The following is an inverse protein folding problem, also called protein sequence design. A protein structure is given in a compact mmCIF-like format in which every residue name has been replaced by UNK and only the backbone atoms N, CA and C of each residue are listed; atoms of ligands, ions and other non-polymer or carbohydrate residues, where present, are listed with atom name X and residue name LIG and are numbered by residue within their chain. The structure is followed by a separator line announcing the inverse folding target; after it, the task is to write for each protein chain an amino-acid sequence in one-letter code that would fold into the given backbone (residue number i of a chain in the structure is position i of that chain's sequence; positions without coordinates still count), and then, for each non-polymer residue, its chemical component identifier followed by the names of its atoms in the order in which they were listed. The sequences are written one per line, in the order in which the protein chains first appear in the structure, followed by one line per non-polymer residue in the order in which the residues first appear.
data_IF_817789760847
#
_entry.id   IF_817789760847
#
_cell.length_a   1.000
_cell.length_b   1.000
_cell.length_c   1.000
_cell.angle_alpha   90.00
_cell.angle_beta   90.00
_cell.angle_gamma   90.00
#
_symmetry.space_group_name_H-M   'P 1'
#
loop_
_entity.id
_entity.type
_entity.pdbx_description
1 polymer ?
#
# COMPACT_ATOMS: atom_id res chain seq x y z
N UNK A 1 -28.79 18.04 -24.82
CA UNK A 1 -28.04 17.32 -23.61
C UNK A 1 -26.56 17.43 -24.39
N UNK A 2 -25.28 18.16 -23.63
CA UNK A 2 -23.96 18.05 -24.40
C UNK A 2 -23.44 17.21 -23.72
N UNK A 3 -23.15 15.84 -24.26
CA UNK A 3 -22.86 15.03 -23.82
C UNK A 3 -21.34 15.44 -24.42
N UNK A 4 -20.40 15.25 -23.03
CA UNK A 4 -19.02 15.55 -22.83
C UNK A 4 -18.32 14.59 -23.06
N UNK A 5 -17.70 14.22 -23.89
CA UNK A 5 -16.92 13.26 -24.60
C UNK A 5 -15.61 13.49 -23.73
N UNK A 6 -15.51 12.62 -22.72
CA UNK A 6 -14.02 12.79 -21.97
C UNK A 6 -13.16 11.93 -23.04
N UNK A 7 -11.88 12.17 -23.66
CA UNK A 7 -10.81 11.97 -24.11
C UNK A 7 -10.49 10.17 -23.51
N UNK A 8 -10.52 9.70 -23.93
CA UNK A 8 -10.37 7.99 -23.85
C UNK A 8 -9.08 8.03 -23.19
N UNK A 9 -8.84 7.52 -22.13
CA UNK A 9 -7.49 7.82 -21.69
C UNK A 9 -6.63 6.12 -22.03
N UNK A 10 -5.74 5.94 -22.25
CA UNK A 10 -4.89 4.52 -22.67
C UNK A 10 -4.51 3.81 -21.47
N UNK A 11 -5.08 4.21 -20.08
CA UNK A 11 -4.97 3.01 -19.35
C UNK A 11 -5.97 3.73 -17.56
N UNK A 12 -6.70 2.37 -17.23
CA UNK A 12 -7.03 3.22 -16.05
C UNK A 12 -5.80 4.03 -15.02
N UNK A 13 -6.67 4.20 -13.73
CA UNK A 13 -5.64 4.31 -12.57
C UNK A 13 -4.78 3.17 -12.06
N UNK A 14 -3.83 3.17 -11.29
CA UNK A 14 -3.25 1.72 -10.59
C UNK A 14 -4.38 1.47 -9.77
N UNK A 15 -4.95 -0.43 -10.57
CA UNK A 15 -5.62 -1.00 -9.77
C UNK A 15 -5.13 -1.54 -8.38
N UNK A 16 -4.05 -2.30 -8.43
CA UNK A 16 -3.49 -3.08 -7.40
C UNK A 16 -1.95 -3.13 -7.52
N UNK A 17 -1.27 -2.94 -5.92
CA UNK A 17 -0.21 -3.76 -6.08
C UNK A 17 -0.29 -5.19 -5.23
N UNK A 18 0.39 -5.90 -5.75
CA UNK A 18 0.58 -7.10 -5.48
C UNK A 18 1.77 -7.95 -4.70
N UNK A 19 1.82 -8.37 -3.64
CA UNK A 19 2.98 -8.84 -2.64
C UNK A 19 2.83 -10.17 -2.53
N UNK A 20 3.81 -10.73 -2.77
CA UNK A 20 4.35 -12.24 -2.88
C UNK A 20 4.47 -12.38 -1.04
N UNK A 21 3.99 -13.21 -0.50
CA UNK A 21 3.76 -12.99 1.16
C UNK A 21 3.98 -14.60 1.62
N UNK A 22 4.63 -14.48 2.66
CA UNK A 22 5.11 -15.69 3.16
C UNK A 22 3.94 -16.17 3.93
N UNK A 23 3.04 -15.70 4.61
CA UNK A 23 2.07 -15.75 5.43
C UNK A 23 0.80 -14.76 5.10
N UNK A 24 -0.11 -15.13 4.50
CA UNK A 24 -1.95 -14.27 4.22
C UNK A 24 -2.19 -13.58 4.98
N UNK A 25 -2.48 -14.75 6.24
CA UNK A 25 -3.34 -14.26 7.46
C UNK A 25 -2.47 -13.27 8.03
N UNK A 26 -1.25 -13.13 8.69
CA UNK A 26 -0.08 -11.99 8.99
C UNK A 26 -0.33 -11.12 7.96
N UNK A 27 -0.17 -10.85 7.10
CA UNK A 27 -0.28 -9.74 6.14
C UNK A 27 -1.14 -9.04 6.15
N UNK A 28 -2.26 -10.17 5.97
CA UNK A 28 -3.72 -9.35 5.90
C UNK A 28 -4.18 -8.44 6.91
N UNK A 29 -3.79 -9.05 8.26
CA UNK A 29 -3.81 -8.60 9.42
C UNK A 29 -3.46 -7.03 9.35
N UNK A 30 -2.15 -7.05 8.98
CA UNK A 30 -1.15 -6.08 9.06
C UNK A 30 -2.29 -4.88 8.43
N UNK A 31 -1.97 -5.01 6.61
CA UNK A 31 -2.73 -3.82 5.89
C UNK A 31 -4.28 -4.13 5.92
N UNK A 32 -5.18 -4.73 7.26
CA UNK A 32 -6.19 -4.04 7.83
C UNK A 32 -5.89 -3.00 9.00
N UNK A 33 -5.41 -3.27 9.93
CA UNK A 33 -4.65 -2.33 10.92
C UNK A 33 -4.09 -0.91 10.06
N UNK A 34 -3.77 -0.72 8.97
CA UNK A 34 -3.95 0.66 8.42
C UNK A 34 -4.73 0.99 7.83
N UNK A 35 -5.70 0.53 7.71
CA UNK A 35 -7.26 0.88 7.29
C UNK A 35 -7.90 -0.03 6.33
N UNK A 36 -7.17 -0.92 5.31
CA UNK A 36 -7.39 -1.67 4.36
C UNK A 36 -8.85 -2.44 4.75
N UNK A 37 -9.73 -2.19 4.91
CA UNK A 37 -11.17 -2.75 5.72
C UNK A 37 -11.63 -3.70 4.99
N UNK A 38 -12.13 -3.46 3.77
CA UNK A 38 -12.95 -4.32 2.92
C UNK A 38 -11.82 -5.59 2.34
N UNK A 39 -12.45 -6.97 2.31
CA UNK A 39 -12.25 -7.81 1.50
C UNK A 39 -12.62 -7.61 -0.27
N UNK A 40 -11.64 -7.48 -0.72
CA UNK A 40 -12.28 -7.62 -2.54
C UNK A 40 -12.52 -8.87 -3.08
N UNK A 41 -11.24 -9.42 -2.54
CA UNK A 41 -11.27 -10.63 -3.04
C UNK A 41 -10.95 -11.96 -2.00
N UNK A 42 -11.52 -13.48 -1.53
CA UNK A 42 -9.82 -14.33 -0.54
C UNK A 42 -10.46 -15.56 -1.92
N UNK A 43 -9.84 -16.04 -2.33
CA UNK A 43 -9.63 -16.85 -2.89
C UNK A 43 -8.64 -18.54 -3.14
N UNK A 44 -8.85 -19.52 -3.53
CA UNK A 44 -7.74 -20.39 -4.07
C UNK A 44 -7.46 -20.47 -5.19
N UNK A 45 -6.94 -19.70 -6.18
CA UNK A 45 -6.37 -20.07 -7.35
C UNK A 45 -6.08 -21.20 -7.84
N UNK A 46 -6.57 -22.25 -8.77
CA UNK A 46 -6.31 -23.69 -8.77
C UNK A 46 -6.50 -23.95 -10.34
N UNK A 47 -6.51 -22.50 -11.37
CA UNK A 47 -6.35 -22.69 -12.55
C UNK A 47 -5.01 -22.66 -13.03
N UNK A 48 -4.44 -23.68 -13.70
CA UNK A 48 -2.76 -23.23 -14.59
C UNK A 48 -2.17 -21.88 -14.73
N UNK A 49 -3.29 -21.00 -15.43
CA UNK A 49 -2.97 -19.60 -15.55
C UNK A 49 -2.51 -18.59 -14.83
N UNK A 50 -3.14 -18.84 -13.61
CA UNK A 50 -2.76 -18.43 -12.35
C UNK A 50 -1.19 -18.38 -12.02
N UNK A 51 -0.05 -19.25 -12.48
CA UNK A 51 0.85 -19.54 -12.11
C UNK A 51 1.53 -18.94 -13.56
N UNK A 52 1.17 -19.76 -14.54
CA UNK A 52 2.04 -19.21 -15.86
C UNK A 52 1.99 -17.80 -15.93
N UNK A 53 1.18 -16.92 -15.51
CA UNK A 53 1.23 -14.88 -15.75
C UNK A 53 2.05 -15.07 -15.24
N UNK A 54 2.52 -15.55 -13.39
CA UNK A 54 3.57 -15.15 -13.14
C UNK A 54 5.06 -15.56 -13.56
N UNK A 55 5.20 -16.34 -14.46
CA UNK A 55 6.13 -17.15 -15.20
C UNK A 55 6.20 -18.15 -14.73
N UNK A 56 5.45 -19.27 -14.10
CA UNK A 56 6.28 -20.49 -13.20
C UNK A 56 5.14 -21.58 -14.48
N UNK A 57 6.56 -22.58 -15.26
CA UNK A 57 6.16 -23.42 -15.98
C UNK A 57 5.13 -24.78 -15.22
N UNK A 58 5.65 -24.79 -13.91
CA UNK A 58 5.07 -25.94 -13.17
C UNK A 58 3.66 -25.25 -12.68
N UNK A 59 2.65 -25.80 -12.69
CA UNK A 59 1.44 -24.96 -12.05
C UNK A 59 1.24 -25.67 -11.08
N UNK A 60 0.91 -24.83 -9.96
CA UNK A 60 0.82 -24.98 -8.32
C UNK A 60 -0.14 -24.53 -8.07
N UNK A 61 -1.90 -24.87 -7.43
CA UNK A 61 -2.64 -23.37 -6.83
C UNK A 61 -2.18 -23.22 -5.73
N UNK A 62 -2.76 -21.67 -5.15
CA UNK A 62 -2.15 -20.92 -4.31
C UNK A 62 -3.24 -20.31 -3.74
N UNK A 63 -3.03 -19.41 -2.69
CA UNK A 63 -4.18 -18.36 -2.10
C UNK A 63 -4.14 -16.75 -2.13
N UNK A 64 -4.81 -15.99 -2.25
CA UNK A 64 -4.73 -15.02 -2.20
C UNK A 64 -5.98 -14.29 -1.64
N UNK A 65 -5.61 -12.73 -1.14
CA UNK A 65 -6.75 -12.07 -0.65
C UNK A 65 -6.43 -10.62 -1.28
N UNK A 66 -7.29 -9.90 -1.59
CA UNK A 66 -7.13 -8.58 -1.88
C UNK A 66 -7.90 -7.73 -1.12
N UNK A 67 -7.08 -6.42 -0.18
CA UNK A 67 -7.88 -5.33 0.18
C UNK A 67 -7.89 -4.61 -0.15
N UNK A 68 -8.71 -3.74 0.40
CA UNK A 68 -8.84 -2.49 0.06
C UNK A 68 -10.00 -1.52 1.12
N UNK A 69 -9.78 -0.23 0.56
CA UNK A 69 -10.76 0.76 1.18
C UNK A 69 -12.20 0.85 0.59
N UNK A 70 -13.21 0.77 1.41
CA UNK A 70 -14.76 1.22 0.77
C UNK A 70 -14.59 2.41 -0.22
N UNK A 71 -15.34 1.88 -1.26
CA UNK A 71 -15.41 2.85 -2.45
C UNK A 71 -14.56 1.79 -3.36
N UNK A 72 -14.73 3.18 -4.57
CA UNK A 72 -13.76 1.70 -5.75
C UNK A 72 -12.59 1.16 -5.96
N UNK A 73 -12.73 0.46 -6.60
CA UNK A 73 -11.42 -0.79 -6.53
C UNK A 73 -10.32 -0.34 -7.46
N UNK A 74 -9.71 0.81 -6.87
CA UNK A 74 -7.70 0.85 -7.25
C UNK A 74 -7.58 1.05 -5.92
N UNK A 75 -6.09 1.24 -5.97
CA UNK A 75 -4.81 1.20 -4.61
C UNK A 75 -5.29 0.56 -4.03
N UNK A 76 -5.55 -1.14 -4.79
CA UNK A 76 -6.06 -2.02 -3.32
C UNK A 76 -4.48 -2.80 -3.27
N UNK A 77 -4.62 -3.53 -2.40
CA UNK A 77 -3.38 -4.34 -1.83
C UNK A 77 -3.91 -5.69 -2.25
N UNK A 78 -2.83 -6.52 -3.02
CA UNK A 78 -2.77 -8.13 -3.08
C UNK A 78 -2.17 -8.80 -2.69
N UNK A 79 -2.54 -9.61 -1.59
CA UNK A 79 -1.34 -10.51 -1.05
C UNK A 79 -1.96 -12.10 -1.44
N UNK A 80 -0.68 -12.34 -2.02
CA UNK A 80 -0.42 -13.97 -2.81
C UNK A 80 0.66 -14.49 -2.02
N UNK A 81 -0.18 -15.68 -1.55
CA UNK A 81 0.76 -16.90 -0.86
C UNK A 81 1.11 -17.89 -1.84
N UNK A 82 2.01 -18.30 -2.51
CA UNK A 82 2.57 -19.08 -3.42
C UNK A 82 2.58 -20.41 -2.29
N UNK A 83 2.33 -21.99 -3.54
CA UNK A 83 2.30 -22.71 -2.88
C UNK A 83 3.80 -23.25 -2.70
N UNK A 84 3.98 -24.40 -1.16
CA UNK A 84 5.29 -24.81 -1.01
C UNK A 84 5.93 -25.25 -2.10
N UNK A 85 7.06 -25.33 -2.45
CA UNK A 85 8.04 -25.37 -3.79
C UNK A 85 7.79 -24.84 -4.47
N UNK A 86 6.95 -23.81 -4.86
CA UNK A 86 6.49 -23.30 -6.34
C UNK A 86 8.20 -22.82 -6.75
N UNK A 87 8.60 -21.66 -5.89
CA UNK A 87 10.16 -21.10 -6.16
C UNK A 87 10.71 -21.35 -4.25
N UNK A 88 12.17 -21.62 -4.61
CA UNK A 88 13.04 -20.83 -3.31
C UNK A 88 13.55 -19.78 -3.48
N UNK A 89 13.69 -19.15 -4.17
CA UNK A 89 13.85 -18.14 -4.40
C UNK A 89 13.01 -16.71 -3.42
N UNK A 90 13.53 -16.60 -2.55
CA UNK A 90 13.44 -15.74 -1.35
C UNK A 90 14.27 -13.90 -1.49
N UNK A 91 12.83 -13.00 -1.35
CA UNK A 91 14.10 -11.62 -1.51
C UNK A 91 14.32 -11.73 -0.03
N UNK A 92 15.20 -11.40 0.37
CA UNK A 92 15.73 -11.30 1.72
C UNK A 92 15.13 -9.57 2.55
N UNK A 93 14.89 -10.14 3.52
CA UNK A 93 13.49 -8.78 3.68
C UNK A 93 14.68 -8.07 4.68
N UNK A 94 13.89 -6.69 3.54
CA UNK A 94 15.15 -5.45 4.27
C UNK A 94 14.55 -4.78 5.57
N UNK A 95 15.40 -5.00 6.44
CA UNK A 95 15.11 -4.52 7.56
C UNK A 95 15.87 -3.01 8.15
N UNK A 96 15.71 -2.18 6.72
CA UNK A 96 16.69 -0.96 7.26
C UNK A 96 16.05 -0.03 6.38
N UNK A 97 16.49 1.33 5.39
CA UNK A 97 16.40 2.20 4.96
C UNK A 97 16.03 2.05 3.48
N UNK A 98 15.38 3.12 2.88
CA UNK A 98 14.75 2.33 1.39
C UNK A 98 15.78 2.42 0.22
N UNK A 99 16.05 1.11 -0.66
CA UNK A 99 16.81 1.20 -1.36
C UNK A 99 16.90 1.74 -2.82
N UNK A 100 17.72 1.81 -3.24
CA UNK A 100 17.64 2.27 -4.95
C UNK A 100 16.49 1.39 -5.84
N UNK A 101 16.17 1.73 -6.55
CA UNK A 101 14.62 1.26 -7.15
C UNK A 101 13.89 -0.14 -6.28
N UNK A 102 13.35 0.28 -5.07
CA UNK A 102 12.61 -0.09 -4.62
C UNK A 102 11.14 0.75 -4.00
N UNK A 103 9.90 -0.02 -4.27
CA UNK A 103 8.81 0.59 -4.45
C UNK A 103 8.76 0.94 -2.35
N UNK A 104 7.74 2.05 -2.15
CA UNK A 104 6.71 2.40 -1.34
C UNK A 104 5.55 2.07 -1.48
N UNK A 105 5.01 1.91 -0.55
CA UNK A 105 3.53 2.23 -0.42
C UNK A 105 2.71 3.01 0.63
N UNK A 106 2.52 4.14 0.10
CA UNK A 106 2.16 5.43 0.84
C UNK A 106 0.57 5.33 1.54
N UNK A 107 0.21 5.57 2.72
CA UNK A 107 -0.77 5.89 3.66
C UNK A 107 -1.02 6.93 4.35
N UNK A 108 -2.38 7.49 4.09
CA UNK A 108 -2.93 8.31 5.08
C UNK A 108 -3.18 8.17 5.96
N UNK A 109 -2.81 8.52 7.37
CA UNK A 109 -3.38 7.65 8.42
C UNK A 109 -3.79 8.91 9.68
N UNK A 110 -4.78 9.04 10.30
CA UNK A 110 -5.32 9.90 11.15
C UNK A 110 -4.37 10.06 12.56
N UNK A 111 -3.92 8.80 13.31
CA UNK A 111 -3.03 8.90 13.77
C UNK A 111 -1.89 8.11 13.75
N UNK A 112 -0.89 8.34 13.28
CA UNK A 112 0.35 7.63 13.30
C UNK A 112 0.91 7.24 14.46
N UNK A 113 0.60 7.51 15.36
CA UNK A 113 2.03 6.53 16.85
C UNK A 113 0.88 5.78 17.05
N UNK A 114 -0.48 5.66 17.17
CA UNK A 114 -1.75 4.55 17.52
C UNK A 114 -1.50 3.78 16.37
N UNK A 115 -1.58 3.76 14.63
CA UNK A 115 -1.48 2.85 13.98
C UNK A 115 0.13 1.98 14.30
N UNK A 116 1.43 2.97 14.57
CA UNK A 116 2.71 2.12 14.43
C UNK A 116 2.31 1.04 15.61
N UNK A 117 1.88 1.67 16.96
CA UNK A 117 1.79 0.97 17.85
C UNK A 117 1.20 -0.62 17.44
N UNK A 118 -0.12 -0.32 16.57
CA UNK A 118 -0.64 -1.76 15.98
C UNK A 118 0.21 -2.29 14.87
N UNK A 119 0.75 -1.94 14.23
CA UNK A 119 1.62 -2.35 13.32
C UNK A 119 2.99 -2.72 13.75
N UNK A 120 3.83 -2.34 14.58
CA UNK A 120 4.59 -2.99 15.45
C UNK A 120 4.35 -4.29 16.18
N UNK A 121 3.11 -4.51 16.94
CA UNK A 121 2.31 -5.65 17.27
C UNK A 121 1.89 -6.91 16.64
N UNK A 122 2.01 -6.64 15.26
CA UNK A 122 1.48 -7.12 14.10
C UNK A 122 2.91 -7.72 13.29
N UNK A 123 4.07 -6.86 13.50
CA UNK A 123 5.52 -7.51 13.11
C UNK A 123 6.08 -6.47 11.79
N UNK A 124 5.59 -5.62 12.17
CA UNK A 124 6.43 -4.40 11.53
C UNK A 124 7.93 -4.77 12.09
N UNK A 125 8.73 -4.16 11.05
CA UNK A 125 10.13 -4.24 11.25
C UNK A 125 11.08 -2.99 10.87
N UNK A 126 11.98 -2.61 11.39
CA UNK A 126 12.44 -1.00 11.22
C UNK A 126 11.68 0.14 11.14
N UNK A 127 11.08 0.59 12.44
CA UNK A 127 9.99 1.44 12.56
C UNK A 127 10.42 2.91 13.49
N UNK A 128 11.06 3.44 13.07
CA UNK A 128 11.87 4.66 14.08
C UNK A 128 10.88 5.38 14.21
N UNK A 129 11.04 6.54 14.96
CA UNK A 129 10.06 7.12 15.34
C UNK A 129 9.84 8.28 14.04
N UNK A 130 8.33 8.76 14.37
CA UNK A 130 8.37 9.57 13.02
C UNK A 130 8.76 11.01 12.86
N UNK A 131 9.10 11.60 11.92
CA UNK A 131 9.63 12.99 11.50
C UNK A 131 8.65 13.52 11.41
N UNK A 132 8.75 15.35 11.68
CA UNK A 132 8.01 16.16 11.07
C UNK A 132 8.78 16.25 9.22
N UNK A 133 8.26 15.79 8.18
CA UNK A 133 8.72 16.19 7.13
C UNK A 133 8.15 17.32 6.70
N UNK A 134 8.63 18.45 6.40
CA UNK A 134 8.07 19.73 6.43
C UNK A 134 8.45 20.54 4.82
N UNK A 135 7.50 20.92 4.04
CA UNK A 135 7.59 21.69 2.29
C UNK A 135 8.00 23.15 3.19
N UNK A 136 7.97 24.02 1.92
CA UNK A 136 7.52 25.82 2.31
C UNK A 136 5.85 25.88 2.73
N UNK A 137 5.05 24.82 2.24
CA UNK A 137 3.58 24.70 2.37
C UNK A 137 2.95 23.85 3.39
N UNK A 138 3.80 23.13 3.61
CA UNK A 138 3.29 22.02 4.89
C UNK A 138 3.68 21.42 5.83
N UNK A 139 3.59 21.43 7.06
CA UNK A 139 4.41 20.25 7.61
C UNK A 139 3.88 19.07 8.01
N UNK A 140 3.96 17.80 8.22
CA UNK A 140 3.32 16.83 8.40
C UNK A 140 3.99 15.34 9.09
N UNK A 141 3.58 14.68 9.94
CA UNK A 141 4.33 13.39 10.46
C UNK A 141 4.43 12.29 9.79
N UNK A 142 5.35 11.82 9.35
CA UNK A 142 5.56 10.88 8.07
C UNK A 142 6.58 9.69 8.78
N UNK A 143 6.18 8.72 8.52
CA UNK A 143 7.13 7.60 9.15
C UNK A 143 7.39 6.45 8.20
N UNK A 144 8.32 5.80 7.67
CA UNK A 144 8.80 4.94 7.06
C UNK A 144 8.81 3.54 7.82
N UNK A 145 8.11 2.26 7.62
CA UNK A 145 8.42 1.45 8.09
C UNK A 145 8.35 0.13 7.11
N UNK A 146 8.56 -1.47 7.84
CA UNK A 146 8.41 -2.60 6.84
C UNK A 146 7.65 -3.44 7.42
N UNK A 147 6.83 -3.91 6.36
CA UNK A 147 5.75 -4.92 6.40
C UNK A 147 6.41 -6.58 6.94
N UNK A 148 5.48 -7.36 7.47
CA UNK A 148 6.21 -8.46 7.92
C UNK A 148 7.09 -9.20 6.79
N UNK A 149 7.12 -9.03 5.54
CA UNK A 149 7.74 -9.46 4.62
C UNK A 149 8.84 -8.35 3.46
N UNK A 150 8.90 -7.75 4.49
CA UNK A 150 9.41 -6.26 4.30
C UNK A 150 9.71 -5.40 3.25
N UNK A 151 8.56 -5.32 2.83
CA UNK A 151 8.01 -4.09 1.87
C UNK A 151 7.89 -2.79 2.61
N UNK A 152 8.44 -1.78 1.67
CA UNK A 152 8.64 -0.08 2.26
C UNK A 152 6.92 0.22 2.48
N UNK A 153 6.94 0.68 3.52
CA UNK A 153 5.51 1.37 4.05
C UNK A 153 5.93 2.98 4.31
N UNK A 154 5.43 3.54 4.04
CA UNK A 154 5.49 4.85 4.19
C UNK A 154 3.89 5.47 4.70
N UNK A 155 3.65 5.72 6.01
CA UNK A 155 2.54 6.70 6.79
C UNK A 155 2.71 8.21 6.64
N UNK A 156 1.60 8.98 6.24
CA UNK A 156 1.48 10.40 6.36
C UNK A 156 0.54 10.56 7.24
N UNK A 157 0.79 11.49 8.31
CA UNK A 157 0.03 11.49 8.96
C UNK A 157 -1.14 12.41 8.30
N UNK A 158 -2.24 12.39 8.16
CA UNK A 158 -3.26 13.45 7.70
C UNK A 158 -4.44 12.93 7.73
N UNK A 159 -6.20 13.58 7.25
CA UNK A 159 -6.68 13.38 6.42
C UNK A 159 -7.18 12.28 5.00
N UNK A 160 -7.24 11.04 5.36
CA UNK A 160 -7.15 9.84 4.38
C UNK A 160 -8.57 10.60 3.55
N UNK A 161 -9.21 11.07 3.61
CA UNK A 161 -10.16 11.98 2.87
C UNK A 161 -9.70 12.49 1.05
N UNK A 162 -8.30 13.10 1.62
CA UNK A 162 -7.34 14.05 1.41
C UNK A 162 -6.63 12.96 -0.29
N UNK A 163 -7.27 11.71 0.01
CA UNK A 163 -6.98 10.81 -1.28
C UNK A 163 -7.58 11.16 -2.22
N UNK A 164 -8.54 12.36 -1.99
CA UNK A 164 -9.55 11.84 -3.37
C UNK A 164 -9.50 14.04 -4.55
N UNK A 165 -8.23 14.32 -3.75
CA UNK A 165 -8.13 15.61 -3.82
C UNK A 165 -7.34 15.84 -5.66
N UNK A 166 -8.22 16.86 -6.47
CA UNK A 166 -8.09 16.86 -7.46
C UNK A 166 -6.78 17.72 -7.80
N UNK A 167 -6.14 18.39 -7.05
CA UNK A 167 -4.96 19.44 -7.02
C UNK A 167 -4.16 19.06 -6.04
N UNK A 168 -2.59 19.69 -6.01
CA UNK A 168 -1.64 19.44 -5.30
C UNK A 168 -2.16 20.41 -3.85
N UNK A 169 -1.46 20.42 -2.82
CA UNK A 169 -1.70 20.96 -1.91
C UNK A 169 -0.70 22.56 -1.85
N UNK A 170 -0.72 23.09 -2.62
CA UNK A 170 0.12 24.58 -3.07
C UNK A 170 -0.64 25.74 -2.99
N UNK A 171 -1.72 25.75 -2.17
CA UNK A 171 -2.36 26.77 -1.82
C UNK A 171 -2.10 27.73 -0.52
N UNK A 172 -0.81 28.24 -0.33
CA UNK A 172 -0.33 28.95 0.45
C UNK A 172 -1.33 30.39 0.45
N UNK A 173 -2.13 30.66 2.33
CA UNK A 173 -2.33 32.05 2.67
C UNK A 173 -1.19 32.63 3.16
N UNK A 174 -0.49 33.44 2.86
CA UNK A 174 0.54 33.57 3.77
C UNK A 174 -0.19 34.78 4.47
N UNK A 175 0.59 34.91 5.95
CA UNK A 175 -0.09 36.42 6.99
C UNK A 175 -0.55 37.37 5.60
N UNK A 176 -1.50 37.59 6.14
CA UNK A 176 -2.44 38.78 5.75
C UNK A 176 -1.39 40.12 6.37
N UNK A 177 -0.59 40.72 5.28
CA UNK A 177 0.05 42.19 4.63
C UNK A 177 -1.01 43.02 5.71
N UNK A 178 -1.41 42.83 6.38
CA UNK A 178 -2.09 43.94 7.42
C UNK A 178 -0.86 45.09 7.75
N UNK A 179 -0.44 46.32 6.76
CA UNK A 179 -0.26 47.22 7.59
C UNK A 179 -1.03 48.87 7.19
#
# INVERSE_FOLDING_TARGET
MTTSIQPSLPSSALIRSTIFVRDIARSAAFYRAIGLSETYIEAHLAHPSATTILGFDDPRPFDICILKRPGPNYGMVGLFQLADGTTHEELPAPAGPARIGEVALVFYVTDILATMERLRALGATWAPEPQTFAMEHRAQLEVCLRDPDGVLINLVETDPAEQERTRPELDYAGPDRTA
#
